data_IF_314338123051
#
_entry.id   IF_314338123051
#
_cell.length_a   1.000
_cell.length_b   1.000
_cell.length_c   1.000
_cell.angle_alpha   90.00
_cell.angle_beta   90.00
_cell.angle_gamma   90.00
#
_symmetry.space_group_name_H-M   'P 1'
#
loop_
_entity.id
_entity.type
_entity.pdbx_description
1 polymer ?
#
# COMPACT_ATOMS: atom_id res chain seq x y z
N UNK A 1 20.89 -30.86 -43.81
CA UNK A 1 20.03 -31.73 -43.14
C UNK A 1 19.14 -31.23 -42.09
N UNK A 2 17.85 -30.76 -42.21
CA UNK A 2 16.74 -30.04 -41.37
C UNK A 2 16.72 -28.69 -41.73
N UNK A 3 15.60 -28.51 -42.11
CA UNK A 3 14.64 -27.37 -42.94
C UNK A 3 14.15 -26.40 -41.82
N UNK A 4 14.36 -25.19 -42.10
CA UNK A 4 13.38 -24.34 -41.05
C UNK A 4 12.23 -24.16 -41.80
N UNK A 5 11.04 -24.54 -41.12
CA UNK A 5 9.49 -24.46 -41.99
C UNK A 5 9.41 -23.51 -40.59
N UNK A 6 9.57 -22.03 -41.47
CA UNK A 6 8.85 -21.06 -41.50
C UNK A 6 7.00 -20.72 -41.91
N UNK A 7 6.20 -20.83 -40.59
CA UNK A 7 4.99 -20.86 -41.34
C UNK A 7 4.76 -19.05 -40.93
N UNK A 8 3.98 -18.77 -42.60
CA UNK A 8 3.84 -17.67 -42.79
C UNK A 8 2.30 -17.58 -42.97
N UNK A 9 1.33 -17.11 -41.78
CA UNK A 9 0.46 -17.01 -41.88
C UNK A 9 -0.11 -15.70 -41.92
N UNK A 10 0.17 -14.60 -43.34
CA UNK A 10 -0.57 -13.37 -43.50
C UNK A 10 -1.13 -13.56 -44.68
N UNK A 11 -2.48 -14.14 -45.22
CA UNK A 11 -3.52 -13.84 -46.05
C UNK A 11 -4.67 -14.20 -46.40
N UNK A 12 -5.15 -13.58 -44.79
CA UNK A 12 -6.64 -13.85 -45.34
C UNK A 12 -7.63 -12.21 -44.71
N UNK A 13 -6.74 -11.19 -44.93
CA UNK A 13 -8.06 -10.04 -45.11
C UNK A 13 -7.54 -9.24 -45.86
N UNK A 14 -6.84 -9.83 -46.85
CA UNK A 14 -6.98 -8.71 -48.10
C UNK A 14 -7.98 -9.16 -49.42
N UNK A 15 -8.29 -10.00 -49.32
CA UNK A 15 -9.46 -10.08 -50.16
C UNK A 15 -10.80 -9.71 -50.62
N UNK A 16 -10.86 -9.19 -49.33
CA UNK A 16 -12.72 -8.74 -48.99
C UNK A 16 -12.36 -6.72 -49.04
N UNK A 17 -11.15 -6.65 -48.82
CA UNK A 17 -11.17 -4.70 -49.26
C UNK A 17 -11.28 -4.41 -50.30
N UNK A 18 -10.15 -5.28 -51.85
CA UNK A 18 -10.17 -4.91 -52.94
C UNK A 18 -11.43 -4.99 -53.55
N UNK A 19 -12.94 -5.92 -53.23
CA UNK A 19 -13.96 -6.27 -53.88
C UNK A 19 -15.03 -4.46 -52.93
N UNK A 20 -14.43 -4.96 -52.29
CA UNK A 20 -15.14 -3.08 -51.28
C UNK A 20 -14.75 -1.76 -52.18
N UNK A 21 -13.75 -2.01 -52.43
CA UNK A 21 -13.47 -0.49 -53.12
C UNK A 21 -13.37 -0.72 -54.85
N UNK A 22 -13.52 -1.96 -55.56
CA UNK A 22 -14.15 -2.16 -56.85
C UNK A 22 -15.84 -1.67 -56.78
N UNK A 23 -16.54 -2.00 -56.14
CA UNK A 23 -18.03 -1.80 -56.29
C UNK A 23 -17.95 -0.44 -55.82
N UNK A 24 -17.29 0.51 -55.66
CA UNK A 24 -17.30 2.04 -55.29
C UNK A 24 -16.91 3.15 -56.49
N UNK A 25 -15.88 1.98 -57.10
CA UNK A 25 -15.34 3.31 -57.75
C UNK A 25 -16.12 2.72 -59.96
N UNK A 26 -17.17 1.52 -59.70
CA UNK A 26 -17.74 1.18 -60.89
C UNK A 26 -19.01 1.92 -61.87
N UNK A 27 -19.60 2.54 -60.74
CA UNK A 27 -20.50 3.32 -60.63
C UNK A 27 -20.86 4.65 -61.03
N UNK A 28 -20.06 4.84 -62.01
CA UNK A 28 -19.99 6.40 -62.75
C UNK A 28 -20.19 6.17 -64.10
N UNK A 29 -21.52 5.70 -64.29
CA UNK A 29 -22.21 6.54 -65.60
C UNK A 29 -23.38 5.92 -65.51
N UNK A 30 -24.92 6.75 -65.57
CA UNK A 30 -26.18 6.78 -66.19
C UNK A 30 -27.28 5.83 -65.03
N UNK A 31 -27.92 6.37 -64.28
CA UNK A 31 -29.00 6.68 -64.36
C UNK A 31 -29.70 8.46 -63.69
N UNK A 32 -29.72 9.25 -64.66
CA UNK A 32 -30.51 10.11 -64.67
C UNK A 32 -32.09 9.74 -64.17
N UNK A 33 -32.26 9.52 -63.22
CA UNK A 33 -33.72 9.67 -62.74
C UNK A 33 -34.07 9.22 -60.74
N UNK A 34 -32.63 10.18 -60.11
CA UNK A 34 -32.90 10.39 -58.74
C UNK A 34 -32.57 12.19 -58.50
N UNK A 35 -32.72 12.79 -59.44
CA UNK A 35 -32.88 14.39 -59.44
C UNK A 35 -34.08 14.64 -58.46
N UNK A 36 -34.54 14.01 -57.02
CA UNK A 36 -35.44 14.83 -56.26
C UNK A 36 -35.52 14.27 -55.09
N UNK A 37 -34.34 13.31 -54.40
CA UNK A 37 -33.56 13.06 -52.64
C UNK A 37 -32.77 14.32 -52.50
N UNK A 38 -33.64 15.78 -53.01
CA UNK A 38 -32.59 17.03 -52.65
C UNK A 38 -33.09 16.65 -50.50
N UNK A 39 -31.85 16.50 -49.99
CA UNK A 39 -31.79 17.31 -48.91
C UNK A 39 -30.93 18.63 -49.57
N UNK A 40 -31.41 19.58 -49.90
CA UNK A 40 -31.13 20.95 -50.27
C UNK A 40 -30.69 21.15 -49.10
N UNK A 41 -29.42 21.66 -49.05
CA UNK A 41 -28.67 22.21 -47.95
C UNK A 41 -29.25 23.57 -47.69
N UNK A 42 -29.52 24.40 -48.61
CA UNK A 42 -30.90 25.33 -48.53
C UNK A 42 -32.21 24.82 -47.43
N UNK A 43 -32.33 23.79 -47.64
CA UNK A 43 -33.54 23.39 -46.84
C UNK A 43 -33.20 22.88 -45.40
N UNK A 44 -32.15 21.74 -45.19
CA UNK A 44 -31.44 21.54 -44.11
C UNK A 44 -31.00 23.35 -43.34
N UNK A 45 -30.48 24.33 -43.89
CA UNK A 45 -30.32 25.80 -43.20
C UNK A 45 -31.26 26.46 -42.92
N UNK A 46 -32.59 25.85 -43.37
CA UNK A 46 -33.87 26.90 -43.09
C UNK A 46 -34.56 26.00 -41.88
N UNK A 47 -34.88 24.80 -41.89
CA UNK A 47 -35.76 23.40 -40.97
C UNK A 47 -35.32 23.67 -39.95
N UNK A 48 -33.65 23.19 -39.78
CA UNK A 48 -32.92 22.82 -38.65
C UNK A 48 -33.11 23.93 -37.68
N UNK A 49 -33.68 24.05 -36.85
CA UNK A 49 -33.01 25.16 -35.97
C UNK A 49 -32.59 24.15 -34.86
N UNK A 50 -31.35 24.13 -35.15
CA UNK A 50 -29.98 23.71 -34.30
C UNK A 50 -30.74 24.60 -33.31
N UNK A 51 -30.67 23.67 -31.64
CA UNK A 51 -30.88 24.24 -30.59
C UNK A 51 -29.67 25.23 -30.16
N UNK A 52 -30.08 25.76 -29.70
CA UNK A 52 -28.53 26.73 -29.11
C UNK A 52 -27.55 25.68 -27.89
N UNK A 53 -28.12 24.71 -27.79
CA UNK A 53 -28.00 23.74 -26.83
C UNK A 53 -26.62 22.80 -27.11
N UNK A 54 -27.18 22.31 -28.85
CA UNK A 54 -26.61 21.63 -30.00
C UNK A 54 -25.26 22.35 -30.55
N UNK A 55 -25.36 23.63 -29.82
CA UNK A 55 -24.11 24.57 -30.70
C UNK A 55 -22.79 25.02 -29.48
N UNK A 56 -23.85 24.80 -28.41
CA UNK A 56 -22.88 25.51 -26.92
C UNK A 56 -22.22 23.85 -26.41
N UNK A 57 -22.69 22.47 -27.02
CA UNK A 57 -22.15 21.43 -26.85
C UNK A 57 -20.84 21.15 -27.88
N UNK A 58 -21.28 21.89 -28.74
CA UNK A 58 -20.34 21.38 -29.88
C UNK A 58 -19.22 22.42 -29.98
N UNK A 59 -19.45 23.70 -29.62
CA UNK A 59 -18.19 24.56 -29.19
C UNK A 59 -17.50 24.09 -27.83
N UNK A 60 -18.29 23.89 -26.90
CA UNK A 60 -17.47 23.04 -25.28
C UNK A 60 -16.45 22.13 -25.95
N UNK A 61 -16.72 21.06 -26.70
CA UNK A 61 -16.02 20.05 -27.10
C UNK A 61 -14.72 20.67 -28.23
N UNK A 62 -14.74 21.15 -29.14
CA UNK A 62 -13.75 21.95 -29.88
C UNK A 62 -13.05 23.02 -29.08
N UNK A 63 -13.59 23.91 -27.81
CA UNK A 63 -12.59 24.60 -26.57
C UNK A 63 -12.29 23.30 -25.74
N UNK A 64 -12.60 22.20 -25.12
CA UNK A 64 -11.56 21.03 -24.69
C UNK A 64 -10.51 20.45 -25.53
N UNK A 65 -11.45 20.27 -26.57
CA UNK A 65 -10.11 19.04 -27.13
C UNK A 65 -8.66 20.24 -27.63
N UNK A 66 -9.02 21.67 -27.67
CA UNK A 66 -8.15 23.06 -27.81
C UNK A 66 -6.81 23.27 -27.15
N UNK A 67 -8.11 23.02 -25.50
CA UNK A 67 -7.35 22.94 -24.13
C UNK A 67 -6.34 21.48 -24.02
N UNK A 68 -6.83 20.52 -24.08
CA UNK A 68 -6.19 19.33 -24.14
C UNK A 68 -4.88 19.44 -25.30
N UNK A 69 -4.90 19.82 -26.16
CA UNK A 69 -3.84 19.89 -27.17
C UNK A 69 -2.71 21.10 -26.31
N UNK A 70 -3.11 22.25 -26.06
CA UNK A 70 -2.46 22.84 -25.52
C UNK A 70 -1.89 22.77 -24.39
N UNK A 71 -2.43 21.45 -23.70
CA UNK A 71 -1.73 21.27 -22.53
C UNK A 71 -0.36 20.11 -22.92
N UNK A 72 -0.77 19.61 -23.61
CA UNK A 72 -0.04 18.28 -24.51
C UNK A 72 1.35 19.27 -24.69
N UNK A 73 0.92 20.47 -25.86
CA UNK A 73 2.46 20.77 -26.63
C UNK A 73 3.21 21.83 -25.08
N UNK A 74 2.14 22.50 -24.36
CA UNK A 74 2.80 23.20 -23.05
C UNK A 74 4.00 22.05 -22.15
N UNK A 75 3.23 20.81 -21.91
CA UNK A 75 4.03 19.45 -21.48
C UNK A 75 5.19 19.34 -22.06
N UNK A 76 5.01 19.11 -23.43
CA UNK A 76 6.36 18.70 -24.16
C UNK A 76 7.02 19.91 -24.24
N UNK A 77 6.84 21.10 -24.60
CA UNK A 77 7.52 22.16 -24.41
C UNK A 77 8.52 22.70 -23.36
N UNK A 78 7.91 22.35 -21.90
CA UNK A 78 8.19 22.12 -20.50
C UNK A 78 8.89 21.26 -20.59
N UNK A 79 8.70 20.12 -20.79
CA UNK A 79 9.66 18.32 -21.26
C UNK A 79 11.62 19.34 -21.79
N UNK A 80 10.77 19.53 -22.79
CA UNK A 80 12.25 20.13 -24.28
C UNK A 80 12.98 21.16 -23.35
N UNK A 81 12.30 22.14 -22.72
CA UNK A 81 13.33 23.32 -22.23
C UNK A 81 13.55 22.84 -20.94
N UNK A 82 13.56 21.95 -20.27
CA UNK A 82 14.19 20.95 -19.04
C UNK A 82 15.45 20.00 -19.67
N UNK A 83 15.31 19.41 -20.32
CA UNK A 83 15.94 19.04 -21.31
C UNK A 83 17.31 20.22 -21.78
N UNK A 84 17.06 20.87 -22.50
CA UNK A 84 17.85 21.65 -22.91
C UNK A 84 18.80 22.85 -21.91
N UNK A 85 17.75 23.27 -20.92
CA UNK A 85 18.49 23.30 -19.43
C UNK A 85 19.41 22.70 -18.57
N UNK A 86 19.11 21.56 -19.09
CA UNK A 86 20.02 19.89 -18.59
C UNK A 86 21.44 20.36 -19.52
N UNK A 87 20.99 20.03 -20.59
CA UNK A 87 22.61 19.97 -21.90
C UNK A 87 23.01 21.59 -21.34
N UNK A 88 22.77 22.30 -20.84
CA UNK A 88 23.36 23.98 -21.03
C UNK A 88 24.59 24.01 -19.50
N UNK A 89 23.53 23.54 -18.65
CA UNK A 89 23.88 23.46 -17.45
C UNK A 89 23.96 21.75 -16.40
N UNK A 90 25.11 20.52 -17.13
CA UNK A 90 24.71 19.68 -16.65
C UNK A 90 25.51 19.50 -15.25
N UNK A 91 26.21 20.40 -14.04
CA UNK A 91 26.56 20.42 -13.25
C UNK A 91 25.84 20.53 -12.07
N UNK A 92 24.81 21.61 -12.53
CA UNK A 92 23.57 22.20 -11.67
C UNK A 92 23.07 21.04 -11.63
N UNK A 93 22.21 20.55 -12.67
CA UNK A 93 21.21 19.24 -13.14
C UNK A 93 21.89 18.32 -11.96
N UNK A 94 22.97 17.97 -12.31
CA UNK A 94 23.28 16.69 -11.05
C UNK A 94 23.21 17.08 -9.85
N UNK A 95 22.89 18.52 -9.72
CA UNK A 95 23.58 18.76 -8.13
C UNK A 95 22.42 18.58 -7.44
N UNK A 96 21.12 19.05 -8.10
CA UNK A 96 19.56 19.19 -8.04
C UNK A 96 18.76 17.73 -8.40
N UNK A 97 19.67 17.19 -8.88
CA UNK A 97 19.19 15.53 -8.87
C UNK A 97 19.99 14.21 -7.72
N UNK A 98 20.71 14.99 -7.56
CA UNK A 98 21.51 14.12 -6.09
C UNK A 98 20.39 14.89 -5.01
N UNK A 99 20.36 16.24 -4.96
CA UNK A 99 19.58 17.06 -3.50
C UNK A 99 18.30 16.17 -3.58
N UNK A 100 17.64 15.93 -4.75
CA UNK A 100 16.22 15.32 -4.79
C UNK A 100 16.33 13.80 -4.65
N UNK A 101 17.30 12.76 -4.82
CA UNK A 101 17.49 11.73 -4.50
C UNK A 101 17.35 11.38 -3.22
N UNK A 102 18.47 12.70 -2.51
CA UNK A 102 18.50 12.16 -1.06
C UNK A 102 17.20 12.59 -0.39
N UNK A 103 16.70 13.53 -1.21
CA UNK A 103 14.83 14.07 -0.39
C UNK A 103 14.38 13.20 -0.63
N UNK A 104 14.35 11.73 -1.32
CA UNK A 104 13.47 10.88 -1.81
C UNK A 104 13.60 9.89 -0.60
N UNK A 105 15.00 9.63 -0.46
CA UNK A 105 15.88 8.68 0.66
C UNK A 105 15.45 8.79 1.79
N UNK A 106 15.31 10.37 2.20
CA UNK A 106 14.92 10.94 3.50
C UNK A 106 13.61 10.59 3.60
N UNK A 107 12.94 10.99 2.92
CA UNK A 107 10.94 10.64 2.75
C UNK A 107 10.70 9.31 3.32
N UNK A 108 11.06 8.38 2.07
CA UNK A 108 11.03 6.90 2.21
C UNK A 108 11.72 6.11 3.47
N UNK A 109 12.67 6.72 4.15
CA UNK A 109 13.06 6.34 4.89
C UNK A 109 12.37 6.69 6.59
N UNK A 110 12.07 7.37 6.33
CA UNK A 110 10.99 8.36 7.47
C UNK A 110 9.85 7.83 7.93
N UNK A 111 8.81 7.33 6.65
CA UNK A 111 8.05 6.78 6.33
C UNK A 111 8.31 5.26 6.84
N UNK A 112 9.30 4.83 6.35
CA UNK A 112 9.78 3.04 7.20
C UNK A 112 9.85 3.44 8.57
N UNK A 113 10.51 4.25 8.82
CA UNK A 113 10.75 4.34 10.27
C UNK A 113 9.85 4.59 11.21
N UNK A 114 8.68 5.65 10.58
CA UNK A 114 7.03 5.50 11.53
C UNK A 114 6.61 4.22 11.62
N UNK A 115 6.32 3.43 10.56
CA UNK A 115 5.68 2.33 10.72
C UNK A 115 6.17 1.21 11.42
N UNK A 116 7.73 0.99 11.62
CA UNK A 116 8.42 0.42 12.47
C UNK A 116 8.25 0.61 13.87
N UNK A 117 7.95 2.21 14.57
CA UNK A 117 7.86 2.79 15.80
C UNK A 117 6.59 2.64 16.19
N UNK A 118 5.30 2.34 15.24
CA UNK A 118 3.95 2.26 15.65
C UNK A 118 3.53 0.67 15.66
N UNK A 119 4.69 -0.30 14.91
CA UNK A 119 4.34 -1.79 15.04
C UNK A 119 5.28 -2.08 16.47
N UNK A 120 6.19 -1.21 16.63
CA UNK A 120 7.00 -1.69 18.21
C UNK A 120 6.22 -1.31 19.56
N UNK A 121 5.41 0.00 18.95
CA UNK A 121 4.72 0.60 20.11
C UNK A 121 3.47 -0.46 20.28
N UNK A 122 2.55 -1.41 19.15
CA UNK A 122 1.69 -1.61 19.52
C UNK A 122 2.43 -3.18 20.27
N UNK A 123 3.14 -4.18 19.68
CA UNK A 123 3.64 -5.12 20.55
C UNK A 123 4.18 -5.19 21.68
N UNK A 124 4.63 -3.60 22.02
CA UNK A 124 5.22 -3.13 23.50
C UNK A 124 3.58 -3.07 24.37
N UNK A 125 2.88 -2.44 23.42
CA UNK A 125 1.77 -2.39 24.22
C UNK A 125 0.45 -3.77 24.95
N UNK A 126 0.72 -4.28 23.71
CA UNK A 126 -0.03 -5.84 24.36
C UNK A 126 0.89 -6.39 24.77
N UNK A 127 2.23 -6.96 24.96
CA UNK A 127 2.67 -7.52 25.97
C UNK A 127 2.61 -7.07 27.07
N UNK A 128 2.66 -5.90 27.56
CA UNK A 128 2.55 -5.37 28.67
C UNK A 128 1.27 -5.66 29.58
N UNK A 129 0.69 -5.45 28.45
CA UNK A 129 -1.18 -5.63 28.89
C UNK A 129 -1.42 -7.08 28.86
N UNK A 130 -0.73 -8.26 28.64
CA UNK A 130 -0.67 -9.75 28.59
C UNK A 130 0.01 -10.09 30.01
N UNK A 131 0.82 -9.36 29.70
CA UNK A 131 1.68 -9.52 31.59
C UNK A 131 1.13 -9.07 32.57
N UNK A 132 0.44 -7.93 32.60
CA UNK A 132 -0.20 -7.44 33.70
C UNK A 132 -1.71 -8.30 34.03
N UNK A 133 -2.14 -8.89 32.76
CA UNK A 133 -4.04 -9.42 33.24
C UNK A 133 -3.77 -10.68 33.58
N UNK A 134 -2.39 -11.73 33.27
CA UNK A 134 -2.45 -12.78 33.68
C UNK A 134 -1.76 -13.07 34.98
N UNK A 135 -1.22 -11.96 35.57
CA UNK A 135 -0.52 -12.21 37.06
C UNK A 135 0.68 -13.75 37.28
N UNK A 136 0.43 -14.52 36.50
CA UNK A 136 1.64 -15.54 36.44
C UNK A 136 2.35 -15.38 35.76
N UNK A 137 3.70 -16.42 35.96
CA UNK A 137 4.75 -15.94 34.96
C UNK A 137 4.46 -16.88 33.80
N UNK A 138 4.51 -16.40 32.53
CA UNK A 138 4.30 -16.50 31.19
C UNK A 138 5.88 -17.20 30.62
N UNK A 139 5.57 -17.97 29.91
CA UNK A 139 6.83 -18.52 29.04
C UNK A 139 7.45 -17.48 27.97
N UNK A 140 8.37 -17.13 27.64
CA UNK A 140 8.38 -15.88 26.92
C UNK A 140 8.51 -16.71 25.42
N UNK A 141 8.28 -17.61 24.59
CA UNK A 141 7.90 -18.03 23.46
C UNK A 141 6.49 -18.18 23.30
N UNK A 142 5.52 -18.46 24.46
CA UNK A 142 4.40 -18.83 24.11
C UNK A 142 3.76 -17.17 24.22
N UNK A 143 4.23 -16.27 25.44
CA UNK A 143 3.94 -14.59 24.76
C UNK A 143 3.87 -14.11 23.36
N UNK A 144 5.13 -14.13 23.03
CA UNK A 144 5.63 -13.92 21.78
C UNK A 144 4.65 -14.36 20.58
N UNK A 145 4.59 -15.97 20.76
CA UNK A 145 3.34 -16.47 19.76
C UNK A 145 2.08 -15.69 19.85
N UNK A 146 1.82 -15.85 20.83
CA UNK A 146 0.39 -14.84 21.55
C UNK A 146 0.57 -13.38 20.99
N UNK A 147 1.54 -12.77 21.10
CA UNK A 147 1.01 -11.14 20.95
C UNK A 147 1.52 -11.24 19.55
N UNK A 148 1.97 -11.93 18.74
CA UNK A 148 2.43 -12.04 17.10
C UNK A 148 0.59 -12.36 16.74
N UNK A 149 0.17 -13.28 17.20
CA UNK A 149 -1.26 -13.88 16.99
C UNK A 149 -2.31 -13.05 16.55
N UNK A 150 -2.29 -12.38 18.03
CA UNK A 150 -3.14 -11.44 18.09
C UNK A 150 -3.24 -10.08 17.08
N UNK A 151 -1.78 -9.46 16.69
CA UNK A 151 -1.54 -8.55 15.67
C UNK A 151 -1.99 -9.09 14.29
N UNK A 152 -1.68 -10.35 13.83
CA UNK A 152 -1.34 -10.75 12.79
C UNK A 152 -1.67 -12.03 12.85
N UNK A 153 -3.07 -12.59 12.81
CA UNK A 153 -3.75 -13.85 13.19
C UNK A 153 -3.62 -15.07 11.85
N UNK A 154 -3.82 -14.18 10.36
CA UNK A 154 -3.50 -15.14 9.26
C UNK A 154 -2.53 -14.68 8.53
N UNK A 155 -1.40 -13.75 8.67
CA UNK A 155 -0.32 -13.35 7.88
C UNK A 155 1.11 -14.03 8.47
N UNK A 156 1.51 -15.18 8.03
CA UNK A 156 3.04 -15.33 8.34
C UNK A 156 4.05 -14.26 7.70
N UNK A 157 3.44 -13.29 7.05
CA UNK A 157 4.84 -12.25 6.54
C UNK A 157 4.85 -10.92 7.44
N UNK A 158 3.33 -10.75 7.89
CA UNK A 158 2.84 -10.01 9.05
C UNK A 158 3.81 -10.15 9.99
N UNK A 159 3.72 -11.86 10.81
CA UNK A 159 4.21 -12.14 11.82
C UNK A 159 5.57 -11.72 11.80
N UNK A 160 6.71 -12.67 10.78
CA UNK A 160 7.80 -12.26 10.76
C UNK A 160 8.33 -10.88 10.41
N UNK A 161 7.42 -9.77 10.23
CA UNK A 161 7.66 -8.17 9.93
C UNK A 161 7.29 -7.56 11.55
N UNK A 162 6.94 -8.28 12.45
CA UNK A 162 6.74 -8.01 13.60
C UNK A 162 8.10 -8.60 14.71
N UNK A 163 8.73 -9.84 14.02
CA UNK A 163 9.61 -9.85 14.62
C UNK A 163 10.66 -9.55 15.04
N UNK A 164 11.04 -8.62 13.96
CA UNK A 164 11.95 -7.57 14.53
C UNK A 164 11.43 -6.36 15.62
N UNK A 165 10.46 -5.57 15.91
CA UNK A 165 9.37 -5.52 17.14
C UNK A 165 10.42 -6.09 17.66
N UNK A 166 9.24 -7.68 17.74
CA UNK A 166 9.20 -8.20 18.71
C UNK A 166 10.57 -8.17 19.90
N UNK A 167 11.96 -8.50 18.95
CA UNK A 167 13.28 -8.40 19.74
C UNK A 167 13.44 -6.97 20.11
N UNK A 168 12.95 -5.94 19.86
CA UNK A 168 13.59 -4.82 20.32
C UNK A 168 12.75 -4.38 21.86
N UNK A 169 11.80 -4.94 21.82
CA UNK A 169 10.51 -5.18 23.15
C UNK A 169 11.06 -6.08 23.95
N UNK A 170 12.03 -7.31 23.95
CA UNK A 170 12.65 -8.14 24.34
C UNK A 170 14.21 -7.72 25.14
N UNK A 171 14.35 -6.52 24.55
CA UNK A 171 15.53 -6.23 25.20
C UNK A 171 15.09 -4.71 26.20
N UNK A 172 13.77 -4.23 25.68
CA UNK A 172 13.29 -3.21 26.65
C UNK A 172 13.01 -3.83 28.12
N UNK A 173 12.04 -4.91 27.66
CA UNK A 173 11.43 -6.12 28.98
C UNK A 173 12.69 -6.16 29.94
N UNK A 174 13.37 -7.02 29.14
CA UNK A 174 14.51 -7.11 30.68
C UNK A 174 15.42 -6.34 31.11
N UNK A 175 15.21 -4.72 30.72
CA UNK A 175 16.06 -3.87 31.68
C UNK A 175 14.45 -3.05 32.44
N UNK A 176 13.91 -4.02 31.95
CA UNK A 176 12.29 -2.82 32.87
C UNK A 176 12.06 -3.87 34.47
N UNK A 177 12.00 -3.12 35.28
CA UNK A 177 11.99 -3.43 36.94
C UNK A 177 10.90 -3.86 37.18
N UNK A 178 10.00 -3.94 36.32
CA UNK A 178 8.62 -4.04 36.45
C UNK A 178 8.24 -5.37 36.67
N UNK A 179 9.04 -5.98 35.49
CA UNK A 179 9.05 -7.60 34.92
C UNK A 179 10.30 -8.54 35.64
N UNK A 180 9.84 -9.32 36.41
CA UNK A 180 10.78 -10.29 36.83
C UNK A 180 11.25 -11.53 35.46
N UNK A 181 12.71 -11.78 35.39
CA UNK A 181 12.57 -12.51 33.87
C UNK A 181 13.20 -13.63 35.06
N UNK A 182 12.32 -15.10 34.91
CA UNK A 182 13.31 -16.17 35.81
C UNK A 182 13.49 -17.14 34.44
N UNK A 183 14.77 -17.53 34.87
CA UNK A 183 15.63 -18.60 33.83
C UNK A 183 15.50 -19.31 34.31
N UNK A 184 14.80 -21.03 33.80
CA UNK A 184 15.09 -22.04 33.98
C UNK A 184 15.18 -23.31 35.12
N UNK A 185 15.26 -22.61 36.52
CA UNK A 185 15.93 -23.42 37.51
C UNK A 185 14.91 -23.45 38.57
N UNK A 186 13.66 -22.83 38.49
CA UNK A 186 12.51 -23.04 39.11
C UNK A 186 10.97 -23.42 38.89
N UNK A 187 11.53 -23.96 37.49
CA UNK A 187 10.18 -24.88 36.56
C UNK A 187 9.45 -26.08 36.71
N UNK A 188 8.86 -26.60 37.66
CA UNK A 188 8.40 -27.97 37.96
C UNK A 188 7.85 -28.77 36.53
N UNK A 189 7.79 -28.01 35.72
CA UNK A 189 7.43 -28.59 34.01
C UNK A 189 8.21 -28.17 32.67
N UNK A 190 9.32 -29.38 32.51
CA UNK A 190 9.69 -30.05 31.86
C UNK A 190 10.72 -28.94 30.59
N UNK A 191 10.40 -27.80 30.24
CA UNK A 191 10.77 -26.69 29.34
C UNK A 191 11.72 -26.22 30.17
N UNK A 192 13.20 -26.21 29.81
CA UNK A 192 13.96 -25.30 30.42
C UNK A 192 13.86 -23.67 29.54
N UNK A 193 13.01 -23.11 29.57
CA UNK A 193 12.45 -21.72 28.79
C UNK A 193 12.44 -20.55 30.26
N UNK A 194 12.87 -19.28 29.51
CA UNK A 194 12.82 -18.02 29.95
C UNK A 194 11.00 -17.27 30.27
N UNK A 195 11.20 -17.45 31.31
CA UNK A 195 9.48 -16.88 31.41
C UNK A 195 9.59 -15.40 32.12
N UNK A 196 8.77 -15.03 32.30
CA UNK A 196 8.19 -13.23 32.71
C UNK A 196 7.27 -13.21 33.57
N UNK A 197 7.20 -12.71 34.58
CA UNK A 197 6.29 -12.19 35.49
C UNK A 197 5.85 -10.70 35.74
N UNK A 198 4.69 -10.34 35.87
CA UNK A 198 4.71 -9.29 36.35
C UNK A 198 4.92 -9.18 37.66
N UNK A 199 5.56 -8.03 38.47
CA UNK A 199 6.04 -8.14 39.92
C UNK A 199 6.07 -7.05 40.59
N UNK A 200 5.20 -5.61 40.04
CA UNK A 200 4.75 -4.35 40.29
C UNK A 200 3.85 -4.36 40.91
N UNK A 201 3.65 -4.49 42.21
CA UNK A 201 2.23 -4.21 43.03
C UNK A 201 1.62 -2.93 42.69
N UNK A 202 0.09 -3.64 42.20
CA UNK A 202 -0.57 -2.83 42.06
C UNK A 202 -1.11 -2.34 43.59
N UNK A 203 -1.11 -0.81 44.34
CA UNK A 203 -1.58 -1.04 45.87
C UNK A 203 -3.00 -1.14 45.77
N UNK A 204 -3.71 -1.93 45.37
CA UNK A 204 -5.17 -2.33 45.64
C UNK A 204 -5.05 -3.36 46.41
N UNK A 205 -4.48 -4.39 46.20
CA UNK A 205 -3.90 -5.57 47.02
C UNK A 205 -3.40 -5.91 48.24
N UNK A 206 -3.61 -5.16 48.92
CA UNK A 206 -3.08 -4.93 50.58
C UNK A 206 -4.20 -4.67 51.60
N UNK A 207 -5.50 -4.99 50.51
CA UNK A 207 -6.87 -4.78 52.04
C UNK A 207 -7.47 -6.26 51.90
N UNK A 208 -7.47 -7.45 50.90
CA UNK A 208 -7.78 -8.55 50.88
C UNK A 208 -7.67 -10.14 50.98
N UNK A 209 -7.14 -10.44 52.44
CA UNK A 209 -6.22 -11.40 52.45
C UNK A 209 -5.84 -12.03 53.95
N UNK A 210 -6.66 -11.86 54.49
CA UNK A 210 -6.34 -11.71 55.87
C UNK A 210 -5.40 -13.88 56.21
N UNK A 211 -4.70 -13.51 57.07
CA UNK A 211 -3.78 -14.60 57.47
C UNK A 211 -3.00 -15.15 58.67
N UNK A 212 -3.93 -15.50 59.82
CA UNK A 212 -3.77 -16.31 61.62
C UNK A 212 -2.28 -16.13 61.32
N UNK A 213 -1.62 -16.12 62.47
CA UNK A 213 -0.91 -16.46 63.18
C UNK A 213 -0.66 -16.28 64.39
N UNK A 214 -0.39 -16.56 65.70
CA UNK A 214 -0.23 -15.88 67.11
C UNK A 214 -0.95 -17.02 67.96
N UNK A 215 -0.94 -18.26 67.92
CA UNK A 215 -1.17 -18.83 69.17
C UNK A 215 -0.56 -18.61 70.28
N UNK A 216 -0.80 -18.17 71.35
CA UNK A 216 0.03 -17.89 72.57
C UNK A 216 0.25 -19.10 73.41
N UNK A 217 0.67 -20.32 73.48
CA UNK A 217 1.00 -21.50 74.38
C UNK A 217 1.87 -20.99 75.25
N UNK A 218 1.12 -20.65 76.53
CA UNK A 218 2.08 -20.72 77.67
C UNK A 218 2.38 -21.71 78.06
N UNK A 219 3.07 -22.84 78.03
CA UNK A 219 3.66 -23.64 78.72
C UNK A 219 4.03 -23.49 80.34
N UNK A 220 3.15 -24.51 81.56
CA UNK A 220 3.31 -24.35 82.32
C UNK A 220 4.69 -25.49 82.52
N UNK A 221 5.32 -25.86 83.73
CA UNK A 221 6.20 -26.51 84.56
C UNK A 221 7.48 -25.52 84.88
N UNK A 222 7.67 -25.23 85.60
CA UNK A 222 8.21 -25.89 87.21
C UNK A 222 8.76 -25.01 87.73
#
# INVERSE_FOLDING_TARGET
MFTIESVSEESGVEKGVVDFVGEISGNVERSERSENLGLEQKWASKNLEFSVACYAQLIAFDVFWYFCQSTWKFIVFSFTLCLKLNSMYPRVSLAFGSIFFIYLWFVRRSSSNRTELERYKEVKDLTYKKLKSNGIALPRAGLKDDVLDSLSPHSSRGKKRLDGAWRKVEREVRRDQRVRVMEGDEMNIGEVGETWKWVYKTDEEEEGGGGKKGGLTKAVIG
#
